data_IF_630447250778
#
_entry.id   IF_630447250778
#
_cell.length_a   1.000
_cell.length_b   1.000
_cell.length_c   1.000
_cell.angle_alpha   90.00
_cell.angle_beta   90.00
_cell.angle_gamma   90.00
#
_symmetry.space_group_name_H-M   'P 1'
#
loop_
_entity.id
_entity.type
_entity.pdbx_description
1 polymer ?
#
# COMPACT_ATOMS: atom_id res chain seq x y z
N UNK A 1 -1.38 9.44 -12.34
CA UNK A 1 0.05 8.60 -11.85
C UNK A 1 0.62 8.79 -13.14
N UNK A 2 1.35 9.43 -12.90
CA UNK A 2 2.08 10.67 -13.85
C UNK A 2 3.86 10.29 -14.27
N UNK A 3 4.23 9.20 -13.62
CA UNK A 3 5.48 8.46 -14.12
C UNK A 3 5.13 6.97 -14.56
N UNK A 4 5.68 6.65 -15.54
CA UNK A 4 5.64 5.45 -16.42
C UNK A 4 6.42 4.33 -15.05
N UNK A 5 7.34 4.78 -14.37
CA UNK A 5 7.66 3.74 -13.06
C UNK A 5 6.31 3.44 -12.19
N UNK A 6 5.30 4.37 -12.31
CA UNK A 6 4.24 3.94 -11.13
C UNK A 6 3.08 3.14 -11.81
N UNK A 7 3.23 3.12 -13.32
CA UNK A 7 2.34 2.10 -14.27
C UNK A 7 2.68 0.79 -14.09
N UNK A 8 3.42 -0.26 -13.34
CA UNK A 8 3.56 -1.26 -13.00
C UNK A 8 2.54 -2.23 -12.75
N UNK A 9 2.37 -3.07 -13.93
CA UNK A 9 1.11 -4.41 -13.29
C UNK A 9 1.56 -5.44 -12.59
N UNK A 10 0.84 -5.84 -11.55
CA UNK A 10 0.61 -6.35 -10.34
C UNK A 10 1.50 -7.68 -10.50
N UNK A 11 1.29 -7.91 -12.15
CA UNK A 11 1.82 -9.28 -12.59
C UNK A 11 3.47 -9.57 -13.05
N UNK A 12 3.94 -8.29 -12.96
CA UNK A 12 5.33 -8.17 -13.13
C UNK A 12 6.02 -7.89 -12.17
N UNK A 13 5.60 -8.11 -11.44
CA UNK A 13 6.06 -8.02 -9.90
C UNK A 13 5.96 -9.47 -9.12
N UNK A 14 7.34 -9.76 -9.37
CA UNK A 14 7.18 -11.61 -8.36
C UNK A 14 6.28 -11.54 -7.18
N UNK A 15 6.96 -10.89 -6.57
CA UNK A 15 6.84 -10.95 -5.14
C UNK A 15 4.81 -10.83 -4.71
N UNK A 16 3.95 -10.10 -5.67
CA UNK A 16 2.30 -10.03 -5.72
C UNK A 16 2.04 -11.65 -5.87
N UNK A 17 2.71 -12.26 -7.64
CA UNK A 17 2.40 -13.18 -8.01
C UNK A 17 2.65 -14.27 -6.99
N UNK A 18 3.78 -14.06 -6.35
CA UNK A 18 4.10 -15.27 -5.40
C UNK A 18 2.92 -15.77 -4.36
N UNK A 19 1.86 -14.16 -3.46
CA UNK A 19 1.49 -13.79 -2.76
C UNK A 19 -0.29 -14.69 -3.11
N UNK A 20 -0.48 -14.51 -4.32
CA UNK A 20 -1.47 -14.71 -5.26
C UNK A 20 -1.24 -16.40 -4.99
N UNK A 21 -0.57 -17.11 -5.35
CA UNK A 21 -0.10 -18.13 -5.37
C UNK A 21 -0.43 -19.24 -3.84
N UNK A 22 0.18 -18.29 -3.03
CA UNK A 22 0.28 -18.61 -1.74
C UNK A 22 -1.10 -18.96 -1.38
N UNK A 23 -1.94 -17.62 -1.76
CA UNK A 23 -3.32 -17.21 -1.27
C UNK A 23 -3.92 -18.51 -1.70
N UNK A 24 -4.36 -18.74 -2.62
CA UNK A 24 -4.75 -20.20 -3.72
C UNK A 24 -4.71 -21.51 -3.12
N UNK A 25 -3.13 -21.70 -2.46
CA UNK A 25 -3.42 -22.64 -2.05
C UNK A 25 -3.67 -22.83 -0.39
N UNK A 26 -4.10 -21.96 0.08
CA UNK A 26 -4.14 -21.61 1.38
C UNK A 26 -5.82 -21.96 1.82
N UNK A 27 -6.75 -20.70 0.60
CA UNK A 27 -7.77 -20.74 0.97
C UNK A 27 -8.29 -21.93 -0.13
N UNK A 28 -8.01 -22.65 -0.54
CA UNK A 28 -8.33 -23.31 -2.08
C UNK A 28 -9.22 -23.45 -3.01
N UNK A 29 -9.11 -21.48 -3.62
CA UNK A 29 -9.49 -20.67 -4.32
C UNK A 29 -8.59 -20.91 -5.75
N UNK A 30 -8.93 -20.55 -7.01
CA UNK A 30 -8.56 -20.37 -8.39
C UNK A 30 -7.47 -19.16 -8.08
N UNK A 31 -5.96 -19.18 -8.47
CA UNK A 31 -5.57 -18.37 -8.50
C UNK A 31 -5.73 -17.10 -8.48
N UNK A 32 -5.83 -16.10 -8.12
CA UNK A 32 -6.37 -14.28 -8.45
C UNK A 32 -5.79 -14.12 -9.63
N UNK A 33 -6.40 -13.44 -10.09
CA UNK A 33 -5.91 -12.44 -11.66
C UNK A 33 -5.13 -11.23 -11.30
N UNK A 34 -5.59 -10.73 -10.56
CA UNK A 34 -5.31 -9.46 -9.86
C UNK A 34 -4.69 -9.78 -8.20
N UNK A 35 -3.84 -8.89 -7.74
CA UNK A 35 -3.40 -8.96 -6.63
C UNK A 35 -4.89 -8.03 -5.61
N UNK A 36 -5.27 -7.61 -5.84
CA UNK A 36 -6.63 -6.59 -5.22
C UNK A 36 -7.82 -7.72 -5.24
N UNK A 37 -7.92 -8.80 -5.91
CA UNK A 37 -8.64 -9.78 -6.06
C UNK A 37 -8.60 -10.39 -4.93
N UNK A 38 -7.06 -10.92 -4.74
CA UNK A 38 -6.93 -11.82 -3.63
C UNK A 38 -8.05 -11.56 -2.44
N UNK A 39 -8.30 -12.23 -1.37
CA UNK A 39 -9.25 -11.84 -0.18
C UNK A 39 -8.01 -11.61 0.78
N UNK A 40 -7.09 -11.52 1.32
CA UNK A 40 -6.32 -10.65 2.36
C UNK A 40 -5.70 -9.57 1.69
N UNK A 41 -5.85 -8.99 0.80
CA UNK A 41 -5.63 -7.75 -0.03
C UNK A 41 -7.16 -6.84 0.85
N UNK A 42 -8.00 -6.92 0.79
CA UNK A 42 -9.20 -6.66 1.84
C UNK A 42 -9.21 -6.56 3.26
N UNK A 43 -8.43 -7.85 3.58
CA UNK A 43 -8.35 -7.47 5.21
C UNK A 43 -7.19 -6.89 5.57
N UNK A 44 -5.96 -6.85 4.52
CA UNK A 44 -4.55 -6.18 5.24
C UNK A 44 -4.87 -4.89 4.79
N UNK A 45 -4.72 -4.95 3.66
CA UNK A 45 -5.11 -3.33 2.84
C UNK A 45 -6.20 -2.24 3.06
N UNK A 46 -7.39 -2.58 2.66
CA UNK A 46 -8.49 -1.96 3.03
C UNK A 46 -9.31 -2.20 4.63
N UNK A 47 -8.72 -2.95 5.59
CA UNK A 47 -9.61 -2.86 6.45
C UNK A 47 -8.88 -1.58 7.53
N UNK A 48 -10.07 -0.84 7.81
CA UNK A 48 -9.34 0.73 9.40
C UNK A 48 -8.94 -0.05 10.59
N UNK A 49 -9.73 -0.89 11.07
CA UNK A 49 -8.94 -1.69 11.83
C UNK A 49 -7.91 -2.05 12.07
N UNK A 50 -7.61 -3.08 11.03
CA UNK A 50 -6.61 -3.76 11.01
C UNK A 50 -4.91 -2.21 10.35
N UNK A 51 -5.48 -1.32 9.60
CA UNK A 51 -4.65 -0.73 9.22
C UNK A 51 -4.02 0.16 11.02
N UNK A 52 -5.03 0.35 11.49
CA UNK A 52 -4.99 0.77 12.58
C UNK A 52 -4.16 0.71 13.68
N UNK A 53 -4.21 -0.70 13.82
CA UNK A 53 -3.14 -1.72 14.87
C UNK A 53 -1.68 -1.40 14.31
N UNK A 54 -1.62 -2.07 12.43
CA UNK A 54 -0.51 -1.24 12.07
C UNK A 54 0.32 0.01 12.18
N UNK A 55 -0.72 0.61 12.35
CA UNK A 55 -0.15 2.10 12.11
C UNK A 55 0.16 2.25 13.62
N UNK A 56 -0.14 1.71 14.88
CA UNK A 56 0.28 1.69 16.18
C UNK A 56 1.54 1.13 16.47
N UNK A 57 1.64 0.12 15.98
CA UNK A 57 3.04 -0.82 15.81
C UNK A 57 4.12 0.06 15.17
N UNK A 58 3.69 0.84 13.89
CA UNK A 58 4.97 1.68 13.45
C UNK A 58 5.28 2.89 14.35
N UNK A 59 4.07 3.38 15.25
CA UNK A 59 4.42 4.39 16.17
C UNK A 59 5.26 4.09 16.88
N UNK A 60 5.42 2.70 17.61
CA UNK A 60 6.24 1.82 18.37
C UNK A 60 7.84 1.84 18.11
N UNK A 61 7.66 1.59 17.02
CA UNK A 61 9.13 1.45 16.46
C UNK A 61 9.68 2.53 15.78
N UNK A 62 9.27 3.50 15.35
CA UNK A 62 9.61 4.44 14.70
C UNK A 62 9.59 5.80 15.93
N UNK A 63 8.90 6.07 16.81
CA UNK A 63 8.51 7.37 17.97
C UNK A 63 8.18 8.24 17.28
N UNK A 64 8.91 9.23 17.84
CA UNK A 64 8.52 10.61 17.25
C UNK A 64 8.47 11.12 15.71
N UNK A 65 9.45 9.85 15.06
CA UNK A 65 9.84 10.09 13.42
C UNK A 65 8.36 9.42 12.63
N UNK A 66 6.84 9.30 13.63
CA UNK A 66 5.89 8.90 12.82
C UNK A 66 5.16 9.86 12.99
N UNK A 67 4.85 10.25 11.25
CA UNK A 67 4.30 11.34 10.47
C UNK A 67 3.17 11.52 10.99
N UNK A 68 2.89 12.74 11.78
CA UNK A 68 1.81 13.21 12.93
C UNK A 68 0.84 13.94 11.69
N UNK A 69 0.17 13.37 10.10
CA UNK A 69 -0.43 14.32 9.56
C UNK A 69 -2.31 14.09 9.32
N UNK A 70 -2.55 14.19 8.71
CA UNK A 70 -4.33 14.09 8.66
C UNK A 70 -4.44 12.80 8.57
N UNK A 71 -5.47 12.27 8.94
CA UNK A 71 -6.11 11.21 9.56
C UNK A 71 -6.04 10.15 7.78
N UNK A 72 -6.52 10.18 6.76
CA UNK A 72 -6.67 10.00 5.71
C UNK A 72 -5.37 9.55 5.15
N UNK A 73 -4.10 10.63 5.27
CA UNK A 73 -3.00 10.63 4.64
C UNK A 73 -2.48 9.26 5.49
N UNK A 74 -2.48 9.34 6.83
CA UNK A 74 -2.07 8.28 7.37
C UNK A 74 -2.24 6.79 7.09
N UNK A 75 -3.75 6.81 7.07
CA UNK A 75 -4.15 5.14 6.70
C UNK A 75 -3.53 4.84 5.10
N UNK A 76 -3.72 5.97 4.39
CA UNK A 76 -2.89 5.69 2.98
C UNK A 76 -1.96 5.23 3.03
N UNK A 77 -0.74 5.76 3.70
CA UNK A 77 0.45 5.54 3.97
C UNK A 77 0.80 4.39 4.35
N UNK A 78 -0.24 3.63 6.01
CA UNK A 78 -0.19 2.82 6.44
C UNK A 78 -0.82 1.67 5.50
N UNK A 79 -1.86 1.66 4.35
CA UNK A 79 -1.77 1.00 3.70
C UNK A 79 -0.90 0.52 3.12
N UNK A 80 -0.26 1.28 1.92
CA UNK A 80 0.59 1.27 1.24
C UNK A 80 2.06 0.56 2.14
N UNK A 81 2.50 1.05 3.06
CA UNK A 81 3.30 0.17 3.90
C UNK A 81 3.22 -1.19 4.67
N UNK A 82 1.73 -1.54 4.86
CA UNK A 82 1.22 -2.64 4.78
C UNK A 82 1.09 -3.77 3.71
N UNK A 83 0.82 -2.99 2.77
CA UNK A 83 0.88 -3.76 1.57
C UNK A 83 2.42 -4.34 1.04
N UNK A 84 3.08 -3.51 0.97
CA UNK A 84 5.08 -3.77 0.86
C UNK A 84 5.33 -4.80 2.11
N UNK A 85 5.09 -5.01 2.98
CA UNK A 85 5.02 -5.66 4.14
C UNK A 85 4.51 -7.25 3.84
N UNK A 86 3.35 -7.10 3.46
CA UNK A 86 3.05 -8.27 3.11
C UNK A 86 3.60 -9.20 1.70
N UNK A 87 3.84 -8.41 0.72
CA UNK A 87 4.33 -8.58 -0.40
C UNK A 87 6.20 -9.59 -0.26
N UNK A 88 6.75 -8.32 0.26
CA UNK A 88 8.26 -8.37 0.43
C UNK A 88 8.94 -8.98 2.26
N UNK A 89 7.79 -9.04 2.90
CA UNK A 89 8.26 -8.96 4.23
C UNK A 89 9.17 -7.74 4.48
N UNK A 90 9.86 -7.85 5.34
CA UNK A 90 11.04 -7.11 5.92
C UNK A 90 11.89 -6.29 4.70
N UNK A 91 11.69 -5.49 4.24
CA UNK A 91 12.43 -4.26 3.58
C UNK A 91 13.31 -3.38 4.41
N UNK A 92 14.88 -3.50 4.06
CA UNK A 92 15.10 -2.43 4.07
C UNK A 92 15.32 -0.82 4.13
N UNK A 93 15.72 -0.15 5.20
CA UNK A 93 15.29 1.48 5.25
C UNK A 93 15.32 1.99 3.96
N UNK A 94 16.88 1.78 3.42
CA UNK A 94 16.55 1.82 1.90
C UNK A 94 16.08 1.59 0.49
N UNK A 95 15.42 0.55 0.80
CA UNK A 95 14.85 -0.06 -0.35
C UNK A 95 13.57 0.07 -0.54
N UNK A 96 13.57 1.14 -1.51
CA UNK A 96 11.79 1.22 -2.23
C UNK A 96 11.47 0.76 -3.32
N UNK A 97 10.33 0.22 -3.24
CA UNK A 97 9.89 -0.72 -4.33
C UNK A 97 8.74 0.06 -4.71
N UNK A 98 8.62 -0.19 -6.50
CA UNK A 98 7.65 0.76 -6.80
C UNK A 98 6.50 -0.27 -6.40
N UNK A 99 5.09 0.02 -6.29
CA UNK A 99 3.75 -0.44 -5.54
C UNK A 99 2.93 -0.97 -7.36
N UNK A 100 2.55 -1.78 -7.64
CA UNK A 100 1.37 -2.33 -8.55
C UNK A 100 0.52 -1.24 -8.91
N UNK A 101 0.32 -0.10 -9.86
CA UNK A 101 -0.35 0.47 -10.43
C UNK A 101 -2.21 0.36 -9.73
N UNK A 102 -2.98 -0.75 -10.07
CA UNK A 102 -3.80 -1.84 -9.52
C UNK A 102 -4.20 -1.67 -8.32
N UNK A 103 -2.73 -1.64 -7.14
CA UNK A 103 -3.11 -1.11 -5.74
C UNK A 103 -3.22 -0.13 -4.94
N UNK A 104 -2.59 0.95 -5.81
CA UNK A 104 -2.42 1.81 -5.41
C UNK A 104 -3.61 2.28 -5.75
N UNK A 105 -4.27 2.21 -6.57
CA UNK A 105 -5.45 2.88 -7.60
C UNK A 105 -6.81 2.24 -5.92
N UNK A 106 -6.92 1.17 -6.03
CA UNK A 106 -7.80 0.57 -5.22
C UNK A 106 -7.59 1.25 -3.72
N UNK A 107 -6.68 1.43 -3.16
CA UNK A 107 -5.95 1.73 -2.13
C UNK A 107 -7.19 3.68 -1.93
N UNK A 108 -6.36 3.88 -3.08
CA UNK A 108 -7.33 5.68 -3.27
C UNK A 108 -8.47 5.72 -3.24
N UNK A 109 -8.95 4.87 -3.92
CA UNK A 109 -10.58 4.70 -4.57
C UNK A 109 -11.26 4.62 -3.01
N UNK A 110 -10.42 3.36 -2.25
CA UNK A 110 -10.85 3.20 -0.66
C UNK A 110 -10.76 4.32 -0.09
N UNK A 111 -9.88 5.19 0.65
CA UNK A 111 -9.41 6.18 1.04
C UNK A 111 -9.47 7.48 0.38
N UNK A 112 -10.29 8.01 -0.09
CA UNK A 112 -10.50 9.13 -1.37
C UNK A 112 -9.83 10.08 -0.30
N UNK A 113 -9.23 11.27 -0.79
CA UNK A 113 -8.69 12.65 -0.29
C UNK A 113 -9.88 13.63 -0.10
N UNK A 114 -10.29 14.18 1.77
CA UNK A 114 -11.66 14.98 1.72
C UNK A 114 -11.18 15.85 0.73
N UNK A 115 -12.98 15.76 0.31
CA UNK A 115 -13.44 16.61 -0.54
C UNK A 115 -12.90 18.43 -0.31
N UNK A 116 -13.08 18.76 -2.21
CA UNK A 116 -12.13 20.23 -1.61
C UNK A 116 -13.16 21.62 -1.22
N UNK A 117 -12.04 21.90 -0.02
CA UNK A 117 -12.46 23.16 0.67
C UNK A 117 -10.92 23.20 1.22
N UNK A 118 -10.75 24.54 0.26
CA UNK A 118 -9.65 25.08 0.79
C UNK A 118 -8.39 24.40 0.04
N UNK A 119 -8.27 25.26 -1.45
CA UNK A 119 -7.26 25.54 -2.72
C UNK A 119 -5.59 25.05 -1.97
N UNK A 120 -5.41 23.76 -1.96
CA UNK A 120 -4.35 22.96 -1.61
C UNK A 120 -4.21 21.88 -2.83
N UNK A 121 -3.89 22.37 -4.15
CA UNK A 121 -3.52 21.13 -4.91
C UNK A 121 -2.47 20.32 -4.31
N UNK A 122 -3.08 19.24 -3.91
CA UNK A 122 -3.08 18.30 -3.34
C UNK A 122 -1.83 17.32 -4.32
N UNK A 123 -0.37 17.87 -4.37
CA UNK A 123 0.53 16.97 -4.96
C UNK A 123 0.69 15.95 -4.01
N UNK A 124 -0.01 14.77 -4.72
CA UNK A 124 0.80 13.72 -4.28
C UNK A 124 2.16 14.06 -3.95
N UNK A 125 3.07 14.04 -3.71
CA UNK A 125 4.33 13.66 -4.11
C UNK A 125 4.78 12.08 -4.46
N UNK A 126 4.71 11.91 -5.55
CA UNK A 126 4.48 10.55 -5.70
C UNK A 126 5.45 9.50 -5.37
N UNK A 127 6.03 8.45 -5.86
CA UNK A 127 7.38 7.65 -5.81
C UNK A 127 8.27 8.29 -5.63
N UNK A 128 9.43 8.75 -4.68
CA UNK A 128 10.42 9.36 -4.23
C UNK A 128 11.54 8.21 -4.38
N UNK A 129 12.46 8.13 -4.70
CA UNK A 129 13.54 7.13 -4.60
C UNK A 129 13.99 7.82 -3.15
N UNK A 130 15.15 7.00 -1.76
CA UNK A 130 15.58 7.02 -1.27
C UNK A 130 17.32 8.73 -1.52
N UNK A 131 17.20 8.66 -3.04
CA UNK A 131 18.34 9.45 -3.17
C UNK A 131 17.89 10.63 -4.15
N UNK A 132 16.00 10.71 -4.43
CA UNK A 132 15.66 12.17 -4.40
C UNK A 132 15.05 12.99 -3.19
#
# INVERSE_FOLDING_TARGET
MDREEESICCHEIPACVSINQEAAQIEEIPVPECITDNPAFQYLCLNYWVLRVAWSDYRRHYGIKAHEGPEHKKTKTVAYRQFVWWCWNILGKEIRVPLPSCAVSCIRAHFPPPGLEENFVFVFEGFKFADE
#
